data_IF_126606376833
#
_entry.id   IF_126606376833
#
_cell.length_a   1.000
_cell.length_b   1.000
_cell.length_c   1.000
_cell.angle_alpha   90.00
_cell.angle_beta   90.00
_cell.angle_gamma   90.00
#
_symmetry.space_group_name_H-M   'P 1'
#
loop_
_entity.id
_entity.type
_entity.pdbx_description
1 polymer ?
#
# COMPACT_ATOMS: atom_id res chain seq x y z
N UNK A 1 -7.87 23.71 -11.91
CA UNK A 1 -6.61 23.84 -11.54
C UNK A 1 -6.13 22.71 -10.07
N UNK A 2 -5.02 22.31 -10.07
CA UNK A 2 -4.74 21.97 -8.88
C UNK A 2 -4.29 22.92 -7.65
N UNK A 3 -4.50 22.76 -6.44
CA UNK A 3 -4.26 23.23 -5.12
C UNK A 3 -2.92 22.53 -4.50
N UNK A 4 -1.98 23.24 -4.25
CA UNK A 4 -0.79 22.80 -3.36
C UNK A 4 -0.90 23.65 -2.31
N UNK A 5 -1.15 22.61 -1.29
CA UNK A 5 -0.73 22.87 0.70
C UNK A 5 0.18 22.56 0.93
N UNK A 6 0.95 23.09 1.95
CA UNK A 6 2.15 22.03 2.82
C UNK A 6 1.68 22.12 4.15
N UNK A 7 1.40 20.73 4.83
CA UNK A 7 0.76 21.02 6.36
C UNK A 7 1.77 21.01 7.13
N UNK A 8 1.43 21.60 8.32
CA UNK A 8 2.39 21.87 9.15
C UNK A 8 3.46 20.30 9.84
N UNK A 9 3.35 19.67 9.22
CA UNK A 9 4.21 18.26 9.36
C UNK A 9 5.08 18.02 8.43
N UNK A 10 4.99 19.04 7.37
CA UNK A 10 5.98 19.07 6.19
C UNK A 10 5.52 17.76 5.07
N UNK A 11 4.34 17.66 5.10
CA UNK A 11 3.70 16.72 4.28
C UNK A 11 2.98 17.59 3.37
N UNK A 12 3.25 17.62 1.72
CA UNK A 12 2.75 18.12 0.51
C UNK A 12 1.39 17.20 0.38
N UNK A 13 0.00 18.54 0.69
CA UNK A 13 -1.55 17.93 -0.46
C UNK A 13 -1.55 18.69 -1.49
N UNK A 14 -1.87 17.75 -2.39
CA UNK A 14 -2.40 18.38 -3.78
C UNK A 14 -3.92 18.33 -4.04
N UNK A 15 -4.55 18.77 -3.92
CA UNK A 15 -5.84 19.03 -3.69
C UNK A 15 -6.70 19.63 -5.74
N UNK A 16 -7.65 18.74 -5.86
CA UNK A 16 -7.98 18.75 -7.56
C UNK A 16 -9.65 18.62 -7.20
N UNK A 17 -10.17 20.18 -6.72
CA UNK A 17 -11.90 19.89 -6.55
C UNK A 17 -12.34 20.04 -7.78
N UNK A 18 -13.23 18.98 -8.20
CA UNK A 18 -14.46 18.26 -8.90
C UNK A 18 -15.59 18.46 -8.32
N UNK A 19 -16.91 19.82 -8.61
CA UNK A 19 -17.79 19.31 -7.79
C UNK A 19 -19.35 18.67 -8.68
N UNK A 20 -18.96 18.32 -9.70
CA UNK A 20 -19.58 17.42 -10.58
C UNK A 20 -20.03 16.36 -10.11
N UNK A 21 -19.26 15.94 -9.51
CA UNK A 21 -19.36 13.90 -8.61
C UNK A 21 -19.39 13.92 -7.72
N UNK A 22 -20.26 13.46 -6.47
CA UNK A 22 -19.96 13.64 -4.92
C UNK A 22 -19.08 12.44 -4.82
N UNK A 23 -17.87 12.28 -5.32
CA UNK A 23 -16.78 11.48 -4.77
C UNK A 23 -15.59 11.94 -4.40
N UNK A 24 -14.68 11.12 -3.40
CA UNK A 24 -13.71 11.97 -3.21
C UNK A 24 -12.57 10.61 -3.60
N UNK A 25 -11.47 10.60 -4.42
CA UNK A 25 -10.14 9.91 -4.40
C UNK A 25 -8.85 10.43 -3.61
N UNK A 26 -8.46 9.72 -2.92
CA UNK A 26 -7.32 9.96 -2.13
C UNK A 26 -6.18 9.03 -2.62
N UNK A 27 -5.06 9.52 -2.61
CA UNK A 27 -3.58 9.40 -2.94
C UNK A 27 -2.70 9.46 -1.74
N UNK A 28 -2.15 8.60 -0.98
CA UNK A 28 -0.66 9.06 -0.32
C UNK A 28 0.12 7.82 -0.68
N UNK A 29 1.47 8.70 -1.21
CA UNK A 29 2.45 8.05 -1.02
C UNK A 29 3.69 8.31 0.48
N UNK A 30 4.28 7.17 0.14
CA UNK A 30 5.22 7.13 1.14
C UNK A 30 6.51 6.48 0.44
N UNK A 31 7.65 7.70 0.65
CA UNK A 31 8.59 7.37 0.32
C UNK A 31 9.62 6.22 0.62
N UNK A 32 9.75 4.85 0.35
CA UNK A 32 10.90 4.02 0.80
C UNK A 32 10.25 3.07 -0.09
N UNK A 33 9.59 2.41 -0.52
CA UNK A 33 9.42 1.15 -1.21
C UNK A 33 10.51 -0.13 -1.10
N UNK A 34 10.32 -0.96 -2.17
CA UNK A 34 11.26 -1.82 -1.96
C UNK A 34 12.93 -1.59 -1.91
N UNK A 35 13.43 -0.35 -2.59
CA UNK A 35 14.30 0.36 -2.40
C UNK A 35 14.92 0.79 -0.68
N UNK A 36 14.03 0.89 0.23
CA UNK A 36 13.72 0.74 2.00
C UNK A 36 13.95 -0.78 2.17
N UNK A 37 14.13 -1.70 1.90
CA UNK A 37 13.70 -2.47 2.54
C UNK A 37 15.39 -3.00 3.05
N UNK A 38 15.71 -3.85 3.75
CA UNK A 38 16.85 -3.97 4.63
C UNK A 38 17.37 -4.96 3.66
N UNK A 39 18.93 -5.35 3.43
CA UNK A 39 19.43 -6.16 2.22
C UNK A 39 18.79 -7.76 3.03
N UNK A 40 19.01 -7.73 4.28
CA UNK A 40 18.58 -8.92 5.30
C UNK A 40 16.82 -8.98 4.97
N UNK A 41 15.77 -8.37 4.74
CA UNK A 41 14.82 -8.48 4.76
C UNK A 41 14.03 -7.77 3.64
N UNK A 42 14.12 -8.38 2.32
CA UNK A 42 13.72 -7.53 0.94
C UNK A 42 12.06 -8.33 1.55
N UNK A 43 11.30 -7.50 0.60
CA UNK A 43 9.52 -7.73 0.44
C UNK A 43 8.99 -6.94 1.71
N UNK A 44 10.18 -6.61 2.56
CA UNK A 44 9.50 -5.29 4.36
C UNK A 44 8.29 -4.85 3.28
N UNK A 45 8.71 -3.91 2.63
CA UNK A 45 7.69 -2.82 1.99
C UNK A 45 6.63 -3.60 1.60
N UNK A 46 6.78 -4.57 1.00
CA UNK A 46 4.99 -4.71 -0.02
C UNK A 46 4.30 -5.75 1.49
N UNK A 47 5.01 -6.86 2.51
CA UNK A 47 3.96 -7.03 3.47
C UNK A 47 3.87 -5.93 4.17
N UNK A 48 4.58 -5.15 4.57
CA UNK A 48 3.53 -3.67 5.17
C UNK A 48 2.48 -2.96 4.40
N UNK A 49 2.80 -2.52 3.29
CA UNK A 49 1.50 -2.36 2.30
C UNK A 49 0.25 -3.29 2.31
N UNK A 50 0.57 -4.73 2.72
CA UNK A 50 -0.72 -5.58 2.64
C UNK A 50 -0.80 -5.49 3.89
N UNK A 51 -0.64 -5.12 4.77
CA UNK A 51 -0.53 -5.39 6.03
C UNK A 51 -1.45 -4.11 6.56
N UNK A 52 -1.15 -2.95 5.92
CA UNK A 52 -2.23 -1.55 6.20
C UNK A 52 -3.80 -2.13 5.63
N UNK A 53 -4.01 -3.08 5.23
CA UNK A 53 -5.69 -3.21 4.65
C UNK A 53 -5.90 -4.33 5.95
N UNK A 54 -4.85 -4.86 6.95
CA UNK A 54 -5.15 -5.93 8.26
C UNK A 54 -5.56 -5.47 9.18
N UNK A 55 -6.15 -4.34 8.85
CA UNK A 55 -7.15 -3.56 10.05
C UNK A 55 -6.04 -2.46 11.22
N UNK A 56 -6.85 -1.32 11.52
CA UNK A 56 -5.86 -0.31 12.01
C UNK A 56 -6.93 0.28 13.39
N UNK A 57 -6.49 1.09 14.38
CA UNK A 57 -6.85 1.52 15.27
C UNK A 57 -7.27 0.31 16.11
N UNK A 58 -8.83 0.20 16.72
CA UNK A 58 -9.64 -0.22 16.76
C UNK A 58 -10.09 -1.81 16.14
N UNK A 59 -10.17 -1.23 15.11
CA UNK A 59 -10.68 -2.17 13.85
C UNK A 59 -9.81 -3.19 13.65
N UNK A 60 -10.30 -4.28 13.55
CA UNK A 60 -9.56 -6.11 13.13
C UNK A 60 -9.59 -6.04 11.59
N UNK A 61 -9.10 -6.55 11.00
CA UNK A 61 -9.02 -6.85 9.60
C UNK A 61 -10.21 -7.06 8.77
N UNK A 62 -11.12 -7.69 9.78
CA UNK A 62 -12.46 -8.22 9.12
C UNK A 62 -13.74 -6.72 9.09
N UNK A 63 -13.36 -5.81 10.93
CA UNK A 63 -14.14 -4.46 10.88
C UNK A 63 -13.49 -3.47 10.26
N UNK A 64 -12.16 -3.57 9.94
CA UNK A 64 -11.98 -2.52 9.12
C UNK A 64 -12.34 -2.80 7.39
N UNK A 65 -12.52 -4.04 7.19
CA UNK A 65 -13.07 -4.34 5.83
C UNK A 65 -14.53 -3.83 5.36
N UNK A 66 -14.80 -4.39 6.35
CA UNK A 66 -16.46 -3.84 6.67
C UNK A 66 -16.99 -2.70 6.63
N UNK A 67 -15.76 -2.15 7.37
CA UNK A 67 -15.89 -0.48 7.26
C UNK A 67 -16.20 0.39 6.25
N UNK A 68 -14.99 -0.26 5.68
CA UNK A 68 -14.71 0.40 4.12
C UNK A 68 -16.03 0.35 3.12
N UNK A 69 -16.19 -1.30 2.98
CA UNK A 69 -17.66 -1.39 2.03
C UNK A 69 -18.63 -1.08 2.62
N UNK A 70 -19.14 -0.76 3.70
CA UNK A 70 -20.05 -0.44 4.43
C UNK A 70 -20.24 1.45 3.88
N UNK A 71 -19.20 1.75 3.50
CA UNK A 71 -19.04 3.07 2.92
C UNK A 71 -19.68 3.31 1.45
N UNK A 72 -19.26 2.03 1.01
CA UNK A 72 -19.37 2.16 -0.53
C UNK A 72 -18.19 2.47 -0.99
N UNK A 73 -17.30 2.25 -0.13
CA UNK A 73 -15.44 2.45 -1.03
C UNK A 73 -14.62 1.89 -1.09
N UNK A 74 -13.53 2.15 -1.83
CA UNK A 74 -12.52 1.16 -1.64
C UNK A 74 -11.27 1.65 -1.06
N UNK A 75 -10.63 0.49 -0.37
CA UNK A 75 -9.18 1.23 0.56
C UNK A 75 -8.07 -0.06 -0.92
N UNK A 76 -7.17 0.30 -0.99
CA UNK A 76 -5.89 -0.76 -1.13
C UNK A 76 -4.78 0.44 -0.97
N UNK A 77 -3.58 -0.99 -0.78
CA UNK A 77 -2.30 -0.38 -0.35
C UNK A 77 -0.86 -1.55 -1.21
N UNK A 78 -0.36 -0.90 -1.99
CA UNK A 78 0.65 -1.47 -2.36
C UNK A 78 1.97 -0.79 -2.62
N UNK A 79 3.08 -1.26 -2.75
CA UNK A 79 4.20 -1.49 -2.41
C UNK A 79 5.28 -1.29 -4.20
N UNK A 80 5.64 -0.44 -4.49
CA UNK A 80 6.71 -0.48 -5.57
C UNK A 80 7.98 -0.33 -5.48
N UNK A 81 9.45 -0.13 -6.04
CA UNK A 81 10.93 0.26 -5.96
C UNK A 81 11.00 1.32 -5.00
N UNK A 82 9.77 2.74 -5.58
CA UNK A 82 10.65 3.72 -4.27
C UNK A 82 9.59 4.31 -3.68
N UNK A 83 8.01 3.95 -3.80
CA UNK A 83 6.65 4.21 -2.46
C UNK A 83 5.99 2.98 -2.35
N UNK A 84 5.59 3.34 -1.38
CA UNK A 84 4.27 2.70 -0.90
C UNK A 84 3.14 3.43 -1.16
N UNK A 85 2.32 3.10 -1.93
CA UNK A 85 0.93 3.99 -2.15
C UNK A 85 -0.22 3.39 -1.87
N UNK A 86 -1.13 4.09 -0.82
CA UNK A 86 -2.15 3.97 -0.19
C UNK A 86 -3.12 4.79 -1.14
N UNK A 87 -4.64 4.25 -1.56
CA UNK A 87 -5.53 4.49 -2.54
C UNK A 87 -6.65 4.35 -1.91
N UNK A 88 -7.66 5.28 -1.63
CA UNK A 88 -8.75 5.20 -1.28
C UNK A 88 -9.89 5.85 -2.06
N UNK A 89 -11.04 5.46 -2.39
CA UNK A 89 -12.32 6.43 -3.15
C UNK A 89 -13.44 5.67 -2.66
N UNK A 90 -14.34 6.81 -2.39
CA UNK A 90 -15.49 7.01 -1.46
C UNK A 90 -16.64 7.33 -1.85
N UNK A 91 -17.54 7.94 -1.32
CA UNK A 91 -18.58 8.90 -1.57
C UNK A 91 -18.62 9.76 -0.55
N UNK A 92 -18.67 11.24 -1.24
CA UNK A 92 -18.44 12.39 -0.04
C UNK A 92 -18.93 12.78 0.89
N UNK A 93 -20.46 12.30 1.36
CA UNK A 93 -21.09 11.63 2.45
C UNK A 93 -20.53 10.86 3.38
N UNK A 94 -19.43 10.12 3.18
CA UNK A 94 -18.40 9.27 4.04
C UNK A 94 -17.23 9.50 4.39
N UNK A 95 -16.52 10.82 3.98
CA UNK A 95 -15.67 11.57 3.80
C UNK A 95 -14.92 11.49 5.36
N UNK A 96 -16.02 11.72 6.68
CA UNK A 96 -15.24 11.43 7.71
C UNK A 96 -14.96 10.31 8.36
N UNK A 97 -15.60 9.30 7.91
CA UNK A 97 -15.27 7.78 8.10
C UNK A 97 -13.95 7.23 7.62
N UNK A 98 -14.04 7.45 6.38
CA UNK A 98 -13.18 7.29 5.36
C UNK A 98 -11.51 7.86 5.30
N UNK A 99 -11.90 9.01 5.90
CA UNK A 99 -10.61 9.91 6.24
C UNK A 99 -10.07 9.43 7.80
N UNK A 100 -11.18 9.00 8.54
CA UNK A 100 -10.01 8.38 9.51
C UNK A 100 -9.98 7.40 9.50
N UNK A 101 -10.31 6.22 8.70
CA UNK A 101 -9.69 4.89 8.17
C UNK A 101 -7.96 4.94 8.03
N UNK A 102 -8.37 6.01 6.20
CA UNK A 102 -7.21 6.24 6.44
C UNK A 102 -5.95 6.94 7.30
N UNK A 103 -6.20 7.55 7.75
CA UNK A 103 -5.47 8.32 9.43
C UNK A 103 -5.03 7.15 9.92
N UNK A 104 -5.72 6.20 10.10
CA UNK A 104 -5.56 4.84 11.57
C UNK A 104 -4.78 4.21 10.63
N UNK A 105 -4.77 3.96 9.24
CA UNK A 105 -4.12 2.88 8.90
C UNK A 105 -2.59 3.36 8.72
N UNK A 106 -2.61 4.69 8.47
CA UNK A 106 -0.77 5.35 8.52
C UNK A 106 -0.18 5.18 10.10
N UNK A 107 -1.47 5.80 10.98
CA UNK A 107 -0.64 6.15 12.10
C UNK A 107 -0.61 4.87 13.48
N UNK A 108 -1.43 4.16 13.34
CA UNK A 108 -1.78 2.66 14.08
C UNK A 108 -2.25 1.42 13.07
N UNK A 109 -1.25 1.38 12.38
CA UNK A 109 -2.15 0.21 11.81
C UNK A 109 -2.02 -1.51 12.63
N UNK A 110 -2.59 -1.94 12.78
CA UNK A 110 -2.49 -2.95 13.68
C UNK A 110 -1.49 -4.12 13.79
N UNK A 111 -1.08 -4.72 12.55
CA UNK A 111 0.04 -5.08 12.12
C UNK A 111 0.26 -6.75 12.54
N UNK A 112 -1.01 -7.25 13.19
CA UNK A 112 -1.48 -7.77 13.92
C UNK A 112 -0.55 -9.72 13.49
N UNK A 113 0.07 -10.42 14.50
CA UNK A 113 1.14 -11.37 14.45
C UNK A 113 0.31 -12.53 12.79
N UNK A 114 -0.50 -12.82 13.64
CA UNK A 114 -1.33 -13.94 12.63
C UNK A 114 -1.53 -13.41 11.51
N UNK A 115 -1.82 -12.15 10.75
CA UNK A 115 -2.29 -11.60 9.46
C UNK A 115 -0.86 -11.35 8.89
N UNK A 116 0.13 -11.23 9.21
CA UNK A 116 1.29 -11.26 9.24
C UNK A 116 1.78 -12.77 8.64
N UNK A 117 1.73 -13.94 9.11
CA UNK A 117 2.11 -15.29 8.79
C UNK A 117 1.12 -15.34 7.54
N UNK A 118 0.11 -15.31 7.27
CA UNK A 118 -0.93 -15.55 6.14
C UNK A 118 -0.36 -14.78 5.12
N UNK A 119 0.04 -13.21 5.23
CA UNK A 119 -0.08 -12.95 4.33
C UNK A 119 1.29 -13.26 3.66
N UNK A 120 2.24 -13.42 4.66
CA UNK A 120 3.97 -14.08 3.97
C UNK A 120 3.60 -15.17 3.60
N UNK A 121 3.40 -16.06 3.92
CA UNK A 121 2.78 -17.85 3.60
C UNK A 121 2.19 -17.41 2.35
N UNK A 122 1.14 -16.90 1.43
CA UNK A 122 0.61 -15.88 0.69
C UNK A 122 1.62 -15.81 -0.38
N UNK A 123 2.52 -14.64 0.06
CA UNK A 123 3.31 -14.23 -0.57
C UNK A 123 4.37 -15.16 -1.06
N UNK A 124 4.70 -16.07 -0.57
CA UNK A 124 5.76 -17.23 -0.66
C UNK A 124 5.16 -18.61 -1.99
N UNK A 125 3.85 -18.35 -1.78
CA UNK A 125 2.68 -19.19 -2.43
C UNK A 125 3.05 -18.63 -3.99
N UNK A 126 2.79 -17.27 -3.65
CA UNK A 126 2.41 -16.30 -4.77
C UNK A 126 3.78 -16.42 -5.72
N UNK A 127 4.99 -16.28 -5.05
CA UNK A 127 6.59 -16.54 -5.39
C UNK A 127 6.90 -17.75 -6.45
N UNK A 128 6.56 -18.86 -5.69
CA UNK A 128 6.20 -20.09 -5.82
C UNK A 128 5.56 -20.35 -7.77
N UNK A 129 3.93 -19.82 -7.14
CA UNK A 129 3.28 -20.05 -8.83
C UNK A 129 3.50 -19.32 -10.12
N UNK A 130 4.50 -17.90 -9.31
CA UNK A 130 4.96 -16.88 -11.02
C UNK A 130 5.80 -17.75 -11.37
N UNK A 131 7.12 -18.34 -10.35
CA UNK A 131 8.60 -19.35 -10.95
C UNK A 131 7.62 -20.57 -11.98
N UNK A 132 6.72 -21.27 -11.47
CA UNK A 132 6.76 -21.98 -12.15
C UNK A 132 6.11 -22.24 -13.33
N UNK A 133 4.63 -21.21 -13.51
CA UNK A 133 3.87 -21.27 -14.79
C UNK A 133 3.91 -19.80 -14.97
N UNK A 134 4.29 -18.71 -14.73
CA UNK A 134 4.42 -17.47 -15.56
C UNK A 134 5.86 -16.76 -15.52
N UNK A 135 7.05 -17.33 -16.00
CA UNK A 135 8.27 -17.16 -16.15
C UNK A 135 8.77 -15.51 -16.44
N UNK A 136 7.50 -15.37 -17.79
CA UNK A 136 7.42 -13.48 -18.02
C UNK A 136 7.31 -12.42 -17.47
N UNK A 137 6.26 -12.85 -16.12
CA UNK A 137 6.63 -11.70 -14.83
C UNK A 137 7.65 -11.35 -14.35
N UNK A 138 8.51 -12.83 -13.90
CA UNK A 138 9.66 -11.91 -13.36
C UNK A 138 10.80 -11.30 -14.19
N UNK A 139 10.30 -11.73 -15.33
CA UNK A 139 11.68 -10.89 -16.61
C UNK A 139 12.04 -9.54 -16.16
N UNK A 140 11.65 -8.76 -15.40
CA UNK A 140 11.59 -7.49 -14.77
C UNK A 140 12.26 -7.65 -13.41
N UNK A 141 11.68 -8.42 -12.54
CA UNK A 141 12.46 -8.59 -11.12
C UNK A 141 13.66 -9.10 -12.04
N UNK A 142 14.08 -9.99 -12.77
CA UNK A 142 15.35 -10.76 -12.79
C UNK A 142 16.44 -9.59 -13.45
N UNK A 143 15.74 -8.90 -14.58
CA UNK A 143 16.20 -7.85 -15.49
C UNK A 143 16.66 -6.96 -14.81
N UNK A 144 16.20 -6.40 -13.95
CA UNK A 144 16.63 -5.78 -12.53
C UNK A 144 17.88 -6.09 -12.01
N UNK A 145 17.75 -7.18 -10.98
CA UNK A 145 18.51 -7.93 -10.57
C UNK A 145 20.05 -7.88 -11.27
N UNK A 146 19.73 -8.36 -12.68
CA UNK A 146 20.97 -8.71 -13.31
C UNK A 146 21.73 -7.50 -13.84
N UNK A 147 20.91 -6.23 -14.25
CA UNK A 147 21.28 -4.68 -14.41
C UNK A 147 21.81 -3.94 -13.57
N UNK A 148 21.65 -3.99 -12.37
CA UNK A 148 21.51 -3.13 -11.10
C UNK A 148 22.72 -3.79 -10.29
N UNK A 149 22.43 -5.38 -10.41
CA UNK A 149 23.10 -6.07 -9.24
C UNK A 149 23.30 -5.91 -7.91
N UNK A 150 23.64 -5.16 -6.79
CA UNK A 150 23.97 -5.16 -5.70
C UNK A 150 23.20 -3.70 -4.87
N UNK A 151 22.66 -3.02 -6.05
CA UNK A 151 22.27 -1.77 -6.11
C UNK A 151 20.99 -2.03 -5.85
N UNK A 152 20.04 -1.38 -4.70
CA UNK A 152 18.59 -0.80 -4.68
C UNK A 152 17.37 -1.22 -5.36
N UNK A 153 17.87 -0.81 -6.72
CA UNK A 153 16.80 -0.97 -7.61
C UNK A 153 16.98 -2.71 -8.17
N UNK A 154 17.95 -3.10 -7.83
CA UNK A 154 17.88 -4.25 -8.65
C UNK A 154 17.09 -5.78 -7.46
N UNK A 155 16.48 -4.92 -6.30
CA UNK A 155 15.69 -5.76 -5.32
C UNK A 155 14.11 -5.96 -5.92
N UNK A 156 13.63 -6.78 -5.58
CA UNK A 156 12.71 -7.21 -5.87
C UNK A 156 11.66 -6.72 -5.07
N UNK A 157 10.71 -6.75 -5.39
CA UNK A 157 9.47 -5.45 -5.19
C UNK A 157 8.88 -6.98 -3.40
N UNK A 158 8.33 -7.88 -4.13
CA UNK A 158 7.95 -8.91 -3.63
C UNK A 158 8.49 -9.78 -2.38
N UNK A 159 10.03 -9.75 -2.36
CA UNK A 159 10.62 -10.56 -1.90
C UNK A 159 11.69 -11.24 -2.95
#
# INVERSE_FOLDING_TARGET
>A
AHERLELENGTTLLLLPRREVPLLACQLLVRGGARGDPPTLPGVASLVAALLEKGAGRRDAYGFAEAVEGAGGSFTAGAAAEAITVRSQFMARDQGLMLELLADALRAPRLAPEEFAHLRDRQIEFIKAVKDSEPAELLDAYGRALLFGGHPYGRAVHG
#
